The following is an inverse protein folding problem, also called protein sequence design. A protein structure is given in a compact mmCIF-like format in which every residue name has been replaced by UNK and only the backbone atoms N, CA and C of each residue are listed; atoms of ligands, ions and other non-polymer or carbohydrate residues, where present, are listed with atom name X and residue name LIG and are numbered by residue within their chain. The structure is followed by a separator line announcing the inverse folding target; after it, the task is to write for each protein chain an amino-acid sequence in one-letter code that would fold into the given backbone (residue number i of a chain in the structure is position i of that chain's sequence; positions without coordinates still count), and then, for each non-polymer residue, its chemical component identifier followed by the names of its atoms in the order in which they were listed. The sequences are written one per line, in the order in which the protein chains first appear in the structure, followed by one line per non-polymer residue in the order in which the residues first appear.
data_IF_692154044506
#
_entry.id   IF_692154044506
#
_cell.length_a   1.000
_cell.length_b   1.000
_cell.length_c   1.000
_cell.angle_alpha   90.00
_cell.angle_beta   90.00
_cell.angle_gamma   90.00
#
_symmetry.space_group_name_H-M   'P 1'
#
loop_
_entity.id
_entity.type
_entity.pdbx_description
1 polymer ?
#
# COMPACT_ATOMS: atom_id res chain seq x y z
N UNK A 1 25.77 15.31 13.44
CA UNK A 1 25.54 14.32 12.49
C UNK A 1 24.25 13.62 12.46
N UNK A 2 23.51 13.08 13.52
CA UNK A 2 22.25 12.80 13.68
C UNK A 2 21.42 13.63 13.15
N UNK A 3 21.74 14.83 12.71
CA UNK A 3 19.78 15.82 12.16
C UNK A 3 20.23 15.30 10.15
N UNK A 4 21.57 15.24 10.27
CA UNK A 4 21.48 14.55 8.33
C UNK A 4 21.11 13.08 8.07
N UNK A 5 21.05 12.07 8.77
CA UNK A 5 20.43 11.00 8.54
C UNK A 5 19.29 10.75 8.55
N UNK A 6 18.56 11.59 9.82
CA UNK A 6 17.36 11.45 9.64
C UNK A 6 16.47 12.41 8.29
N UNK A 7 17.05 13.43 8.03
CA UNK A 7 16.88 14.33 6.87
C UNK A 7 16.71 13.41 5.50
N UNK A 8 17.85 12.58 5.05
CA UNK A 8 18.06 11.57 4.28
C UNK A 8 16.71 10.41 4.33
N UNK A 9 16.42 9.69 5.56
CA UNK A 9 15.24 8.57 5.55
C UNK A 9 14.31 9.83 5.81
N UNK A 10 13.62 10.64 5.77
CA UNK A 10 12.65 11.34 5.49
C UNK A 10 12.52 11.20 3.45
N UNK A 11 13.46 11.76 3.10
CA UNK A 11 13.59 12.05 2.17
C UNK A 11 12.99 10.68 1.30
N UNK A 12 13.62 9.92 1.97
CA UNK A 12 13.68 8.37 1.19
C UNK A 12 12.32 7.43 1.55
N UNK A 13 11.65 7.71 2.39
CA UNK A 13 10.19 7.46 2.59
C UNK A 13 9.51 8.17 1.46
N UNK A 14 9.44 9.94 1.73
CA UNK A 14 8.72 10.31 0.89
C UNK A 14 9.25 9.64 -0.99
N UNK A 15 10.69 9.65 -1.31
CA UNK A 15 10.82 9.12 -2.63
C UNK A 15 10.16 7.50 -2.56
N UNK A 16 10.38 6.60 -2.15
CA UNK A 16 9.38 5.77 -1.52
C UNK A 16 7.76 5.36 -1.97
N UNK A 17 7.24 6.59 -1.63
CA UNK A 17 5.88 6.64 -1.14
C UNK A 17 5.15 7.44 -2.87
N UNK A 18 6.26 8.46 -3.42
CA UNK A 18 6.20 8.59 -5.04
C UNK A 18 5.90 7.90 -5.66
N UNK A 19 7.13 6.88 -5.67
CA UNK A 19 7.11 5.50 -6.71
C UNK A 19 6.01 4.47 -6.47
N UNK A 20 5.58 4.62 -4.88
CA UNK A 20 4.26 3.60 -5.20
C UNK A 20 3.13 4.34 -5.82
N UNK A 21 2.77 5.78 -5.55
CA UNK A 21 1.67 6.45 -6.63
C UNK A 21 1.90 6.28 -7.86
N UNK A 22 3.02 6.39 -8.41
CA UNK A 22 3.41 6.22 -9.80
C UNK A 22 2.77 4.76 -10.16
N UNK A 23 3.17 3.85 -9.54
CA UNK A 23 2.87 2.32 -9.85
C UNK A 23 1.09 2.36 -9.17
N UNK A 24 0.81 2.89 -8.51
CA UNK A 24 -0.52 3.42 -8.76
C UNK A 24 -1.30 3.45 -9.76
N UNK A 25 -0.72 4.63 -10.41
CA UNK A 25 -1.02 5.14 -11.56
C UNK A 25 -1.15 4.15 -12.50
N UNK A 26 -0.13 3.47 -12.74
CA UNK A 26 0.09 2.35 -14.03
C UNK A 26 -0.76 1.40 -14.21
N UNK A 27 -1.24 1.11 -12.67
CA UNK A 27 -1.93 -0.29 -12.77
C UNK A 27 -3.42 0.20 -13.03
N UNK A 28 -3.97 1.61 -12.34
CA UNK A 28 -5.30 2.00 -12.31
C UNK A 28 -5.14 2.22 -14.38
N UNK A 29 -4.56 2.60 -15.12
CA UNK A 29 -4.60 2.72 -16.11
C UNK A 29 -4.27 1.06 -17.22
N UNK A 30 -4.00 0.35 -16.44
CA UNK A 30 -3.86 -0.74 -16.92
C UNK A 30 -5.28 -1.29 -16.85
N UNK A 31 -6.44 -1.34 -15.79
CA UNK A 31 -7.57 -1.93 -15.37
C UNK A 31 -8.71 -1.19 -16.62
N UNK A 32 -8.43 0.38 -16.56
CA UNK A 32 -9.18 1.05 -17.65
C UNK A 32 -8.72 0.55 -19.38
N UNK A 33 -7.40 0.27 -19.84
CA UNK A 33 -7.22 -0.15 -21.59
C UNK A 33 -7.92 -1.50 -21.12
N UNK A 34 -7.50 -2.17 -20.40
CA UNK A 34 -8.01 -3.88 -20.53
C UNK A 34 -9.77 -4.11 -19.08
N UNK A 35 -10.56 -3.92 -19.91
CA UNK A 35 -11.68 -3.98 -19.03
C UNK A 35 -12.42 -5.33 -19.11
N UNK A 36 -12.80 -5.96 -20.08
CA UNK A 36 -13.08 -7.27 -21.12
C UNK A 36 -12.10 -8.31 -20.31
N UNK A 37 -10.79 -7.90 -19.99
CA UNK A 37 -9.71 -9.04 -19.16
C UNK A 37 -9.70 -9.42 -18.04
N UNK A 38 -11.22 -9.89 -18.06
CA UNK A 38 -11.32 -10.36 -16.24
C UNK A 38 -10.46 -10.58 -15.41
N UNK A 39 -9.30 -11.62 -16.18
CA UNK A 39 -8.10 -11.74 -15.43
C UNK A 39 -7.12 -10.85 -15.12
N UNK A 40 -6.96 -10.20 -15.68
CA UNK A 40 -5.97 -8.81 -15.63
C UNK A 40 -6.43 -7.66 -15.03
N UNK A 41 -7.40 -7.62 -14.85
CA UNK A 41 -8.47 -6.33 -14.53
C UNK A 41 -8.85 -6.71 -12.68
N UNK A 42 -8.64 -8.15 -11.96
CA UNK A 42 -8.97 -8.61 -10.87
C UNK A 42 -7.59 -8.62 -10.28
N UNK A 43 -6.03 -9.15 -10.93
CA UNK A 43 -4.75 -8.85 -10.22
C UNK A 43 -4.38 -7.61 -10.26
N UNK A 44 -4.77 -6.47 -11.04
CA UNK A 44 -4.68 -4.94 -11.11
C UNK A 44 -5.37 -4.58 -9.68
N UNK A 45 -6.48 -4.98 -9.89
CA UNK A 45 -7.41 -4.42 -8.38
C UNK A 45 -6.72 -5.11 -7.14
N UNK A 46 -6.22 -5.98 -7.22
CA UNK A 46 -5.34 -7.21 -6.17
C UNK A 46 -4.01 -6.43 -5.60
N UNK A 47 -3.50 -6.18 -6.48
CA UNK A 47 -2.12 -5.08 -6.75
C UNK A 47 -1.72 -3.61 -5.81
N UNK A 48 -3.56 -3.21 -6.32
CA UNK A 48 -3.61 -1.77 -5.94
C UNK A 48 -4.10 -1.91 -4.66
N UNK A 49 -4.95 -3.15 -4.24
CA UNK A 49 -4.65 -3.41 -2.64
C UNK A 49 -3.84 -3.37 -1.63
N UNK A 50 -2.43 -4.24 -2.35
CA UNK A 50 -1.64 -4.54 -1.74
C UNK A 50 -0.75 -3.34 -1.55
N UNK A 51 -1.15 -2.41 -2.57
CA UNK A 51 -0.66 -1.16 -2.73
C UNK A 51 -0.77 0.20 -2.13
N UNK A 52 -2.03 0.16 -1.43
CA UNK A 52 -2.69 0.77 -0.28
C UNK A 52 -2.03 -0.16 0.99
N UNK A 53 -2.35 -1.04 1.04
CA UNK A 53 -1.67 -1.58 2.21
C UNK A 53 -0.24 -1.48 2.84
N UNK A 54 0.62 -1.23 1.92
CA UNK A 54 1.98 -0.99 1.91
C UNK A 54 1.89 0.05 2.22
N UNK A 55 1.20 1.46 1.78
CA UNK A 55 1.53 2.41 1.90
C UNK A 55 0.94 2.99 3.58
N UNK A 56 -0.18 2.25 3.46
CA UNK A 56 -0.55 2.81 4.56
C UNK A 56 0.02 1.83 6.21
N UNK A 57 0.49 0.77 6.12
CA UNK A 57 1.40 -0.08 6.47
C UNK A 57 2.47 1.01 6.88
N UNK A 58 3.31 2.01 6.03
CA UNK A 58 4.48 2.89 6.14
C UNK A 58 3.68 3.64 7.39
N UNK A 59 2.82 4.69 6.85
CA UNK A 59 2.07 5.33 7.65
C UNK A 59 1.83 4.99 9.25
N UNK A 60 0.90 3.44 9.71
CA UNK A 60 1.10 3.50 10.75
C UNK A 60 2.64 3.20 11.56
N UNK A 61 3.72 2.67 10.87
CA UNK A 61 4.86 2.61 11.89
C UNK A 61 4.98 3.97 11.66
N UNK A 62 4.85 4.79 11.03
CA UNK A 62 5.61 6.20 11.64
C UNK A 62 4.86 6.75 12.27
N UNK A 63 3.39 6.18 12.50
CA UNK A 63 2.37 7.21 13.79
C UNK A 63 3.23 6.56 15.15
N UNK A 64 3.41 5.08 15.11
CA UNK A 64 3.73 4.23 16.15
C UNK A 64 5.00 5.17 16.50
N UNK A 65 6.05 5.00 16.13
CA UNK A 65 7.20 5.40 16.29
C UNK A 65 6.75 7.88 17.04
N UNK A 66 6.05 7.63 16.38
CA UNK A 66 5.14 8.97 17.03
C UNK A 66 4.44 9.32 18.32
N UNK A 67 4.25 7.90 18.85
CA UNK A 67 3.44 7.43 19.79
C UNK A 67 1.86 8.33 19.35
N UNK A 68 1.59 8.39 18.44
CA UNK A 68 0.41 8.74 17.70
C UNK A 68 -0.45 7.13 17.63
N UNK A 69 -1.41 6.69 18.63
CA UNK A 69 -1.64 5.59 18.71
C UNK A 69 -3.22 5.83 18.01
N UNK A 70 -3.83 6.73 17.99
CA UNK A 70 -5.37 7.02 17.13
C UNK A 70 -5.33 6.37 15.77
N UNK A 71 -4.62 7.52 14.56
CA UNK A 71 -4.21 7.30 13.87
C UNK A 71 -3.12 5.94 13.48
N UNK A 72 -2.18 5.70 14.40
CA UNK A 72 -1.89 4.52 13.84
C UNK A 72 -2.81 3.04 13.82
N UNK A 73 -3.69 3.18 14.74
CA UNK A 73 -4.98 1.96 14.59
C UNK A 73 -5.48 2.03 13.30
N UNK A 74 -5.62 3.29 12.81
CA UNK A 74 -6.89 3.38 11.91
C UNK A 74 -6.09 3.04 10.40
N UNK A 75 -4.88 3.24 10.72
CA UNK A 75 -4.06 2.98 9.34
C UNK A 75 -3.71 1.70 9.33
N UNK A 76 -3.52 1.01 10.67
CA UNK A 76 -2.58 -0.17 10.11
C UNK A 76 -4.23 -1.26 10.28
N UNK A 77 -5.11 -0.79 10.89
CA UNK A 77 -6.46 -1.62 10.16
C UNK A 77 -6.71 -1.38 8.68
N UNK A 78 -6.72 -0.80 8.05
CA UNK A 78 -6.79 -0.42 6.90
C UNK A 78 -6.03 -0.98 5.85
N UNK A 79 -4.30 -0.99 6.67
CA UNK A 79 -3.50 -1.78 5.60
C UNK A 79 -3.79 -3.71 5.91
N UNK A 80 -4.26 -3.97 7.23
CA UNK A 80 -4.58 -5.21 7.20
C UNK A 80 -5.50 -5.96 6.17
N UNK A 81 -7.05 -4.86 6.34
CA UNK A 81 -7.99 -5.18 5.45
C UNK A 81 -7.55 -5.12 4.32
N UNK A 82 -6.81 -4.40 3.62
CA UNK A 82 -6.12 -4.39 2.17
C UNK A 82 -5.68 -4.87 1.85
N UNK A 83 -5.09 -6.26 3.01
CA UNK A 83 -3.79 -7.54 2.60
C UNK A 83 -4.46 -8.78 2.56
N UNK A 84 -5.80 -8.40 3.28
CA UNK A 84 -6.81 -9.62 3.26
C UNK A 84 -7.38 -9.76 2.07
N UNK A 85 -7.62 -8.71 1.49
CA UNK A 85 -8.22 -8.47 0.41
C UNK A 85 -7.53 -9.01 -0.56
N UNK A 86 -6.08 -8.61 -0.65
CA UNK A 86 -5.05 -8.94 -1.38
C UNK A 86 -5.09 -10.59 -1.62
N UNK A 87 -4.57 -11.13 -0.27
CA UNK A 87 -4.83 -12.65 -0.19
C UNK A 87 -5.91 -13.10 -1.03
N UNK A 88 -7.72 -12.88 -0.54
CA UNK A 88 -8.39 -13.51 -0.73
C UNK A 88 -8.55 -13.56 -2.61
N UNK A 89 -7.69 -11.90 -3.03
CA UNK A 89 -8.07 -11.97 -4.57
C UNK A 89 -7.06 -13.20 -5.22
N UNK A 90 -6.14 -13.18 -4.69
CA UNK A 90 -4.57 -13.76 -5.69
C UNK A 90 -4.81 -15.55 -5.25
N UNK A 91 -5.23 -15.61 -3.85
CA UNK A 91 -5.38 -16.86 -3.57
C UNK A 91 -6.47 -17.17 -2.83
N UNK A 92 -7.17 -17.35 -3.85
CA UNK A 92 -8.82 -17.58 -3.39
C UNK A 92 -8.98 -19.10 -3.06
N UNK A 93 -7.85 -19.89 -2.96
CA UNK A 93 -8.11 -21.52 -2.48
C UNK A 93 -7.71 -20.97 -0.35
N UNK A 94 -7.11 -20.19 -0.43
CA UNK A 94 -7.07 -20.02 1.00
C UNK A 94 -8.34 -18.94 1.92
N UNK A 95 -8.82 -20.16 2.59
CA UNK A 95 -9.97 -19.61 3.53
C UNK A 95 -9.05 -19.77 4.83
N UNK A 96 -9.97 -18.39 5.45
CA UNK A 96 -9.46 -17.77 6.78
C UNK A 96 -10.21 -18.43 7.37
#
# INVERSE_FOLDING_TARGET
MVTVVNKNRHNALFQYRALLVGIAIVLAIVSIIYPENHSINTFARAFLSLLVSVVLGSYAVERFHNKKWLPFSAYLLVSVLNLLIFISTVFPNIHF
#
